data_IF_031311346786
#
_entry.id   IF_031311346786
#
_cell.length_a   1.000
_cell.length_b   1.000
_cell.length_c   1.000
_cell.angle_alpha   90.00
_cell.angle_beta   90.00
_cell.angle_gamma   90.00
#
_symmetry.space_group_name_H-M   'P 1'
#
loop_
_entity.id
_entity.type
_entity.pdbx_description
1 polymer ?
#
# COMPACT_ATOMS: atom_id res chain seq x y z
N UNK A 1 -17.24 41.64 2.75
CA UNK A 1 -16.91 40.55 4.02
C UNK A 1 -17.85 39.42 3.80
N UNK A 2 -19.12 39.76 4.17
CA UNK A 2 -20.19 38.51 4.18
C UNK A 2 -20.16 37.83 2.91
N UNK A 3 -19.52 37.78 1.30
CA UNK A 3 -19.75 36.68 -0.01
C UNK A 3 -18.47 36.10 0.40
N UNK A 4 -17.27 36.21 1.51
CA UNK A 4 -16.07 35.34 2.05
C UNK A 4 -16.73 34.72 3.27
N UNK A 5 -17.50 35.25 4.25
CA UNK A 5 -17.62 34.34 4.82
C UNK A 5 -18.61 32.89 4.11
N UNK A 6 -19.81 32.99 3.82
CA UNK A 6 -20.73 32.16 2.89
C UNK A 6 -20.26 31.74 2.01
N UNK A 7 -19.11 31.76 1.34
CA UNK A 7 -18.11 30.55 0.63
C UNK A 7 -17.93 29.68 1.61
N UNK A 8 -17.53 29.57 2.60
CA UNK A 8 -16.11 29.38 3.63
C UNK A 8 -17.55 28.32 4.50
N UNK A 9 -18.78 28.78 4.78
CA UNK A 9 -19.85 28.08 5.43
C UNK A 9 -19.98 26.70 4.63
N UNK A 10 -20.31 27.31 3.47
CA UNK A 10 -20.74 26.00 2.34
C UNK A 10 -19.53 25.11 1.68
N UNK A 11 -18.13 25.81 1.92
CA UNK A 11 -17.02 24.64 2.15
C UNK A 11 -17.10 23.77 2.85
N UNK A 12 -17.26 23.98 4.32
CA UNK A 12 -17.17 23.62 5.22
C UNK A 12 -18.13 22.36 5.50
N UNK A 13 -19.42 22.37 4.58
CA UNK A 13 -20.66 21.76 4.92
C UNK A 13 -20.29 21.25 4.02
N UNK A 14 -19.56 20.99 2.52
CA UNK A 14 -19.31 20.29 1.46
C UNK A 14 -18.48 19.40 2.39
N UNK A 15 -17.58 19.76 3.00
CA UNK A 15 -16.32 18.95 3.23
C UNK A 15 -17.04 17.84 4.39
N UNK A 16 -17.96 18.23 5.10
CA UNK A 16 -18.31 17.74 6.34
C UNK A 16 -19.43 16.53 5.32
N UNK A 17 -19.78 16.91 4.59
CA UNK A 17 -20.75 15.95 3.51
C UNK A 17 -19.77 14.59 3.33
N UNK A 18 -18.81 15.29 2.62
CA UNK A 18 -17.98 14.15 2.03
C UNK A 18 -17.08 13.08 2.78
N UNK A 19 -16.69 13.88 4.21
CA UNK A 19 -15.96 13.03 4.97
C UNK A 19 -16.80 12.09 5.78
N UNK A 20 -18.17 12.40 6.06
CA UNK A 20 -19.13 11.66 6.52
C UNK A 20 -19.92 10.52 5.95
N UNK A 21 -19.76 10.69 3.53
CA UNK A 21 -19.79 9.63 3.10
C UNK A 21 -18.86 8.80 3.24
N UNK A 22 -17.56 9.04 2.96
CA UNK A 22 -16.09 8.30 3.01
C UNK A 22 -16.32 7.77 4.43
N UNK A 23 -16.40 8.19 5.35
CA UNK A 23 -16.21 7.58 6.26
C UNK A 23 -17.34 6.08 7.38
N UNK A 24 -18.90 6.47 6.35
CA UNK A 24 -19.94 5.37 6.62
C UNK A 24 -19.39 4.18 6.05
N UNK A 25 -18.77 3.66 5.25
CA UNK A 25 -18.48 2.09 5.31
C UNK A 25 -17.78 1.49 6.06
N UNK A 26 -16.70 2.25 6.61
CA UNK A 26 -15.66 1.84 7.91
C UNK A 26 -16.31 1.95 8.98
N UNK A 27 -17.41 2.86 9.27
CA UNK A 27 -18.22 2.92 10.83
C UNK A 27 -19.46 1.82 10.75
N UNK A 28 -20.24 1.48 9.87
CA UNK A 28 -20.61 0.45 9.14
C UNK A 28 -19.59 -1.18 9.68
N UNK A 29 -18.73 -1.35 9.06
CA UNK A 29 -17.49 -2.09 9.09
C UNK A 29 -17.52 -2.76 10.59
N UNK A 30 -17.13 -1.51 11.50
CA UNK A 30 -16.92 -1.33 12.79
C UNK A 30 -18.06 -1.51 13.61
N UNK A 31 -18.82 -1.13 13.18
CA UNK A 31 -20.45 -1.51 13.98
C UNK A 31 -20.76 -2.99 14.07
N UNK A 32 -20.70 -3.66 12.11
CA UNK A 32 -20.80 -5.03 12.14
C UNK A 32 -19.78 -5.96 12.85
N UNK A 33 -18.72 -5.50 12.82
CA UNK A 33 -17.75 -6.86 14.08
C UNK A 33 -18.30 -6.78 15.12
N UNK A 34 -19.08 -5.86 15.37
CA UNK A 34 -20.08 -6.02 16.85
C UNK A 34 -20.97 -7.08 16.94
N UNK A 35 -21.46 -7.41 15.99
CA UNK A 35 -22.92 -8.14 15.74
C UNK A 35 -22.96 -8.86 16.12
N UNK A 36 -23.85 -9.78 16.65
CA UNK A 36 -23.96 -11.17 16.41
C UNK A 36 -24.51 -11.30 15.27
N UNK A 37 -24.46 -12.76 14.50
CA UNK A 37 -24.90 -14.12 13.54
C UNK A 37 -26.09 -12.83 13.22
N UNK A 38 -27.20 -13.22 14.38
CA UNK A 38 -28.54 -12.97 13.93
C UNK A 38 -29.15 -11.94 13.48
N UNK A 39 -28.26 -10.84 14.28
CA UNK A 39 -28.49 -9.20 14.32
C UNK A 39 -27.86 -8.54 12.75
N UNK A 40 -26.85 -9.50 12.42
CA UNK A 40 -26.18 -9.45 11.10
C UNK A 40 -27.34 -9.29 9.76
N UNK A 41 -28.12 -10.82 10.07
CA UNK A 41 -29.15 -11.50 9.01
C UNK A 41 -30.34 -11.00 9.44
N UNK A 42 -30.72 -10.06 10.06
CA UNK A 42 -31.81 -9.31 10.38
C UNK A 42 -32.51 -9.14 9.85
N UNK A 43 -33.89 -8.72 9.03
CA UNK A 43 -34.71 -7.64 8.27
C UNK A 43 -34.45 -6.27 8.65
N UNK A 44 -33.97 -5.84 9.60
CA UNK A 44 -34.13 -4.61 10.04
C UNK A 44 -32.62 -4.25 10.13
N UNK A 45 -31.95 -4.12 9.45
CA UNK A 45 -30.42 -3.32 9.63
C UNK A 45 -30.41 -2.74 10.75
N UNK A 46 -29.70 -2.65 11.91
CA UNK A 46 -29.40 -1.81 12.97
C UNK A 46 -27.52 -0.98 12.69
N UNK A 47 -27.65 0.59 13.06
CA UNK A 47 -26.41 0.88 12.99
C UNK A 47 -26.02 0.58 14.09
N UNK A 48 -26.26 1.19 15.42
CA UNK A 48 -25.48 0.49 16.91
C UNK A 48 -26.09 -1.51 17.06
N UNK A 49 -25.39 -1.85 17.24
CA UNK A 49 -25.51 -3.57 18.11
C UNK A 49 -26.68 -3.25 18.88
N UNK A 50 -27.58 -3.90 18.76
CA UNK A 50 -28.34 -4.33 19.77
C UNK A 50 -27.73 -5.06 21.19
N UNK A 51 -27.31 -6.32 20.46
CA UNK A 51 -26.21 -6.92 21.54
C UNK A 51 -24.59 -7.15 21.26
N UNK A 52 -24.02 -6.36 21.62
CA UNK A 52 -22.60 -5.90 21.02
C UNK A 52 -21.82 -6.96 21.44
N UNK A 53 -21.29 -7.65 21.03
CA UNK A 53 -20.29 -9.26 21.22
C UNK A 53 -18.67 -8.42 20.93
N UNK A 54 -17.99 -9.38 21.28
CA UNK A 54 -16.13 -9.38 20.86
C UNK A 54 -16.11 -10.97 20.07
N UNK A 55 -17.30 -11.57 19.90
CA UNK A 55 -17.17 -13.02 19.77
C UNK A 55 -16.39 -13.00 18.27
N UNK A 56 -16.39 -12.46 17.22
CA UNK A 56 -15.54 -12.41 16.39
C UNK A 56 -14.30 -11.89 16.45
N UNK A 57 -14.05 -10.87 16.82
CA UNK A 57 -12.37 -10.52 17.27
C UNK A 57 -11.49 -11.76 18.22
N UNK A 58 -12.40 -12.30 19.14
CA UNK A 58 -12.14 -13.77 19.53
C UNK A 58 -11.58 -14.68 18.96
N UNK A 59 -13.07 -14.88 18.26
CA UNK A 59 -12.62 -16.43 17.13
C UNK A 59 -11.06 -15.90 16.13
N UNK A 60 -10.90 -14.52 15.88
CA UNK A 60 -9.77 -14.05 14.79
C UNK A 60 -8.89 -14.20 15.82
N UNK A 61 -8.03 -14.02 16.99
CA UNK A 61 -7.00 -13.88 17.46
C UNK A 61 -6.86 -15.23 18.46
N UNK A 62 -7.87 -16.02 18.54
CA UNK A 62 -7.20 -17.10 19.48
C UNK A 62 -7.77 -18.52 19.04
N UNK A 63 -8.61 -18.58 17.85
CA UNK A 63 -8.13 -19.62 17.05
C UNK A 63 -7.24 -20.21 16.08
N UNK A 64 -6.22 -21.28 16.89
CA UNK A 64 -5.47 -21.58 15.59
C UNK A 64 -5.48 -22.90 15.48
N UNK A 65 -5.79 -23.39 14.21
CA UNK A 65 -5.64 -25.08 13.92
C UNK A 65 -5.24 -25.07 12.13
N UNK A 66 -4.66 -26.24 12.08
CA UNK A 66 -4.06 -26.37 10.79
C UNK A 66 -4.50 -25.78 9.26
N UNK A 67 -5.64 -25.06 9.40
CA UNK A 67 -6.18 -24.61 7.92
C UNK A 67 -6.53 -22.84 8.68
N UNK A 68 -6.26 -22.77 10.04
CA UNK A 68 -6.84 -20.94 10.67
C UNK A 68 -5.82 -20.62 11.58
N UNK A 69 -4.85 -19.56 10.79
CA UNK A 69 -3.98 -19.05 12.24
C UNK A 69 -3.75 -17.18 11.61
N UNK A 70 -4.55 -16.48 11.92
CA UNK A 70 -4.68 -14.87 11.86
C UNK A 70 -3.39 -14.41 12.17
N UNK A 71 -2.79 -14.52 13.14
CA UNK A 71 -1.29 -13.49 13.87
C UNK A 71 -0.52 -14.98 12.64
N UNK A 72 -0.45 -15.73 11.70
CA UNK A 72 0.48 -15.94 10.78
C UNK A 72 0.30 -15.19 9.50
N UNK A 73 -0.69 -15.14 9.44
CA UNK A 73 -1.15 -14.61 8.30
C UNK A 73 -0.75 -12.77 8.24
N UNK A 74 -1.46 -12.42 9.42
CA UNK A 74 -0.49 -11.34 9.74
C UNK A 74 0.60 -11.45 9.50
N UNK A 75 1.81 -11.94 10.12
CA UNK A 75 3.24 -11.90 10.00
C UNK A 75 3.75 -12.10 8.90
N UNK A 76 2.75 -13.42 7.68
CA UNK A 76 3.32 -13.33 5.89
C UNK A 76 3.51 -11.81 5.60
N UNK A 77 1.91 -11.37 5.68
CA UNK A 77 1.25 -10.09 5.16
C UNK A 77 2.47 -8.89 5.74
N UNK A 78 3.27 -8.83 6.83
CA UNK A 78 4.38 -7.58 6.98
C UNK A 78 5.20 -7.87 6.56
N UNK A 79 6.22 -9.42 6.18
CA UNK A 79 7.11 -9.71 5.81
C UNK A 79 6.62 -9.46 4.47
N UNK A 80 5.97 -9.79 3.92
CA UNK A 80 5.93 -9.51 2.19
C UNK A 80 5.94 -8.37 2.11
N UNK A 81 5.09 -7.33 2.42
CA UNK A 81 5.32 -6.04 2.66
C UNK A 81 5.90 -4.90 2.41
N UNK A 82 6.51 -5.80 3.77
CA UNK A 82 8.44 -4.39 3.92
C UNK A 82 9.25 -4.88 3.34
N UNK A 83 9.18 -6.66 2.85
CA UNK A 83 10.71 -6.93 1.84
C UNK A 83 10.08 -6.11 0.51
N UNK A 84 9.10 -6.37 0.18
CA UNK A 84 8.68 -5.99 -1.47
C UNK A 84 8.55 -4.38 -1.70
N UNK A 85 8.46 -3.48 -0.29
CA UNK A 85 8.47 -2.19 -0.56
C UNK A 85 10.23 -2.12 -0.43
N UNK A 86 11.41 -2.78 0.02
CA UNK A 86 12.82 -2.21 0.82
C UNK A 86 13.23 -2.39 -0.52
N UNK A 87 12.94 -4.20 -0.91
CA UNK A 87 13.85 -3.99 -2.16
C UNK A 87 13.07 -3.16 -3.48
N UNK A 88 11.83 -3.03 -3.71
CA UNK A 88 11.05 -1.77 -4.82
C UNK A 88 11.96 -0.42 -4.47
N UNK A 89 11.92 -0.07 -3.19
CA UNK A 89 12.73 1.67 -2.57
C UNK A 89 14.03 1.41 -3.18
N UNK A 90 15.05 0.31 -2.51
CA UNK A 90 16.11 0.21 -2.85
C UNK A 90 16.35 0.64 -4.34
N UNK A 91 16.06 -0.13 -5.31
CA UNK A 91 16.19 -0.03 -6.70
C UNK A 91 15.16 1.07 -7.40
N UNK A 92 13.95 1.36 -6.76
CA UNK A 92 13.50 2.76 -7.46
C UNK A 92 14.55 4.04 -6.96
N UNK A 93 14.92 3.81 -6.00
CA UNK A 93 15.79 5.36 -5.75
C UNK A 93 16.93 5.02 -6.52
N UNK A 94 17.97 4.27 -6.51
CA UNK A 94 18.90 4.18 -7.79
C UNK A 94 18.72 4.41 -9.05
N UNK A 95 17.64 3.63 -9.90
CA UNK A 95 16.84 3.58 -10.74
C UNK A 95 16.60 5.23 -11.19
N UNK A 96 16.05 5.95 -10.13
CA UNK A 96 14.59 6.85 -10.62
C UNK A 96 16.51 8.27 -10.13
N UNK A 97 16.80 7.99 -9.29
CA UNK A 97 18.07 9.19 -9.58
C UNK A 97 19.10 8.62 -10.98
N UNK A 98 19.28 7.45 -11.08
CA UNK A 98 20.20 7.46 -12.54
C UNK A 98 19.47 8.13 -13.79
N UNK A 99 18.07 7.75 -13.92
CA UNK A 99 17.38 8.29 -15.03
C UNK A 99 17.33 9.67 -15.02
N UNK A 100 17.39 10.54 -14.16
CA UNK A 100 17.18 11.75 -13.37
C UNK A 100 18.13 12.64 -13.97
N UNK A 101 19.82 11.93 -13.55
CA UNK A 101 20.74 12.58 -13.56
C UNK A 101 21.31 12.08 -14.41
N UNK A 102 21.60 10.99 -14.60
CA UNK A 102 22.68 11.02 -15.84
C UNK A 102 22.04 11.21 -16.85
N UNK A 103 22.82 11.86 -18.40
CA UNK A 103 22.17 11.62 -19.87
C UNK A 103 22.92 11.06 -20.43
N UNK A 104 22.38 10.03 -21.17
CA UNK A 104 22.48 8.39 -21.73
C UNK A 104 22.04 8.06 -22.94
N UNK A 105 22.20 7.72 -24.30
CA UNK A 105 21.40 7.21 -25.43
C UNK A 105 20.08 6.20 -24.83
N UNK A 106 18.78 7.07 -25.13
CA UNK A 106 18.11 6.35 -24.78
C UNK A 106 17.00 6.35 -23.46
N UNK A 107 17.39 7.05 -22.61
CA UNK A 107 17.26 7.65 -21.32
C UNK A 107 15.83 8.02 -21.11
N UNK A 108 14.90 8.73 -22.75
CA UNK A 108 13.80 9.03 -22.54
C UNK A 108 12.87 7.55 -23.20
N UNK A 109 13.68 6.79 -24.13
CA UNK A 109 12.85 5.78 -23.92
C UNK A 109 12.45 4.98 -22.82
N UNK A 110 13.54 4.66 -22.21
CA UNK A 110 13.46 4.26 -20.93
C UNK A 110 12.44 4.57 -19.99
N UNK A 111 12.45 5.82 -19.50
CA UNK A 111 11.54 6.54 -18.87
C UNK A 111 10.18 5.87 -19.36
N UNK A 112 9.28 6.29 -20.74
CA UNK A 112 8.29 6.27 -21.32
C UNK A 112 7.99 4.43 -21.04
N UNK A 113 9.09 3.59 -21.50
CA UNK A 113 9.27 2.19 -21.32
C UNK A 113 8.31 1.18 -20.20
N UNK A 114 9.19 2.38 -18.73
CA UNK A 114 8.76 2.16 -17.45
C UNK A 114 7.43 2.54 -16.73
N UNK A 115 6.89 3.62 -17.47
CA UNK A 115 5.52 4.27 -17.72
C UNK A 115 4.63 3.02 -18.41
N UNK A 116 4.69 2.56 -19.32
CA UNK A 116 4.28 1.66 -20.37
C UNK A 116 3.81 0.56 -19.40
N UNK A 117 4.52 -0.10 -18.82
CA UNK A 117 4.91 -1.11 -18.41
C UNK A 117 3.79 -1.09 -17.61
N UNK A 118 3.22 0.06 -16.87
CA UNK A 118 2.28 0.02 -15.63
C UNK A 118 0.74 0.21 -16.54
N UNK A 119 0.68 0.15 -17.52
CA UNK A 119 -0.67 0.08 -18.44
C UNK A 119 -1.19 -1.47 -18.54
N UNK A 120 0.20 -2.35 -18.65
CA UNK A 120 -0.68 -3.58 -18.27
C UNK A 120 -1.31 -4.19 -17.36
N UNK A 121 -2.61 -4.69 -17.33
CA UNK A 121 -3.40 -5.32 -16.17
C UNK A 121 -2.42 -6.35 -15.35
N UNK A 122 -2.22 -6.40 -14.14
CA UNK A 122 -1.54 -7.22 -13.47
C UNK A 122 -2.42 -8.98 -13.78
N UNK A 123 -3.31 -8.95 -13.83
CA UNK A 123 -4.42 -10.26 -14.07
C UNK A 123 -3.22 -10.59 -15.48
N UNK A 124 -2.84 -10.21 -16.18
CA UNK A 124 -2.70 -10.79 -17.37
C UNK A 124 -1.25 -11.28 -17.09
N UNK A 125 -0.24 -10.94 -16.61
CA UNK A 125 0.63 -11.46 -16.11
C UNK A 125 0.78 -12.57 -15.02
N UNK A 126 -0.33 -12.88 -14.24
CA UNK A 126 -0.60 -13.99 -13.15
C UNK A 126 -0.25 -15.32 -13.94
N UNK A 127 -0.36 -16.20 -15.40
CA UNK A 127 -0.16 -17.00 -15.76
C UNK A 127 1.19 -16.76 -15.89
N UNK A 128 1.98 -16.44 -17.10
CA UNK A 128 3.53 -16.47 -17.23
C UNK A 128 4.63 -15.88 -15.45
N UNK A 129 4.23 -15.49 -14.93
CA UNK A 129 4.46 -15.28 -13.41
C UNK A 129 4.81 -16.86 -12.86
N UNK A 130 3.13 -16.83 -12.94
CA UNK A 130 2.88 -18.72 -12.13
C UNK A 130 3.94 -19.57 -13.06
N UNK A 131 4.48 -19.44 -13.95
CA UNK A 131 5.30 -20.69 -15.12
C UNK A 131 6.57 -20.84 -15.00
N UNK A 132 6.76 -19.19 -14.50
CA UNK A 132 8.48 -18.52 -13.99
C UNK A 132 8.89 -19.21 -13.15
N UNK A 133 7.61 -18.57 -11.89
CA UNK A 133 7.95 -19.18 -10.46
C UNK A 133 7.84 -20.67 -10.39
N UNK A 134 6.92 -21.33 -11.04
CA UNK A 134 7.04 -22.83 -10.77
C UNK A 134 8.31 -23.62 -10.86
N UNK A 135 9.07 -22.91 -12.49
CA UNK A 135 10.76 -23.87 -12.69
C UNK A 135 11.58 -23.01 -11.97
N UNK A 136 11.06 -21.99 -10.88
CA UNK A 136 12.46 -21.45 -10.26
C UNK A 136 12.33 -22.58 -9.03
N UNK A 137 10.86 -22.90 -8.71
CA UNK A 137 10.73 -23.31 -7.50
C UNK A 137 10.54 -22.69 -6.52
N UNK A 138 9.63 -21.17 -6.41
CA UNK A 138 9.40 -20.26 -5.67
C UNK A 138 8.19 -20.14 -5.31
N UNK A 139 6.93 -21.19 -5.42
CA UNK A 139 5.70 -21.19 -5.81
C UNK A 139 5.46 -21.42 -4.32
N UNK A 140 4.52 -20.75 -3.57
CA UNK A 140 4.28 -21.29 -1.97
C UNK A 140 5.45 -20.79 -1.12
N UNK A 141 6.13 -19.80 -1.28
CA UNK A 141 6.96 -19.12 -0.81
C UNK A 141 7.03 -17.85 -0.89
N UNK A 142 7.27 -16.73 0.07
CA UNK A 142 7.64 -15.39 0.45
C UNK A 142 8.25 -14.44 -0.28
N UNK A 143 9.30 -15.42 -1.02
CA UNK A 143 10.74 -14.93 -1.98
C UNK A 143 9.91 -14.72 -2.80
N UNK A 144 9.05 -15.95 -3.84
CA UNK A 144 8.13 -15.93 -4.85
C UNK A 144 7.48 -14.96 -4.63
N UNK A 145 6.54 -14.84 -3.70
CA UNK A 145 5.35 -14.04 -3.67
C UNK A 145 6.04 -12.10 -4.24
N UNK A 146 7.36 -11.96 -2.96
CA UNK A 146 7.97 -10.89 -2.89
C UNK A 146 8.76 -10.45 -4.56
N UNK A 147 9.27 -11.20 -5.07
CA UNK A 147 9.42 -11.17 -6.17
C UNK A 147 8.58 -10.95 -7.58
N UNK A 148 7.14 -11.49 -7.47
CA UNK A 148 6.52 -11.13 -8.30
C UNK A 148 5.59 -9.93 -8.01
N UNK A 149 5.57 -9.22 -7.01
CA UNK A 149 4.70 -8.16 -6.15
C UNK A 149 5.96 -7.07 -6.90
N UNK A 150 7.14 -7.09 -6.30
CA UNK A 150 8.56 -6.56 -7.17
C UNK A 150 8.17 -5.82 -8.89
N UNK A 151 7.53 -7.04 -9.41
CA UNK A 151 7.74 -6.87 -10.50
C UNK A 151 6.78 -5.82 -11.04
N UNK A 152 5.69 -5.33 -10.44
CA UNK A 152 4.64 -3.89 -10.55
C UNK A 152 5.21 -2.93 -9.35
N UNK A 153 5.45 -3.29 -8.26
CA UNK A 153 6.15 -1.91 -7.55
C UNK A 153 7.63 -1.51 -7.64
N UNK A 154 8.60 -2.09 -8.96
CA UNK A 154 9.56 -1.53 -8.81
C UNK A 154 9.40 -0.33 -10.13
N UNK A 155 9.12 -0.51 -11.39
CA UNK A 155 8.53 -0.03 -12.41
C UNK A 155 7.91 1.26 -11.83
N UNK A 156 6.84 1.50 -11.02
CA UNK A 156 6.50 2.55 -10.57
C UNK A 156 6.72 3.40 -9.21
N UNK A 157 7.36 2.44 -8.66
CA UNK A 157 8.06 3.62 -7.82
C UNK A 157 9.30 4.18 -8.64
N UNK A 158 9.97 3.59 -9.28
CA UNK A 158 11.18 3.91 -10.10
C UNK A 158 10.61 5.39 -10.57
N UNK A 159 9.25 5.45 -11.05
CA UNK A 159 9.37 6.41 -11.61
C UNK A 159 8.32 7.47 -10.84
N UNK A 160 8.16 7.18 -10.11
CA UNK A 160 7.63 8.01 -8.69
C UNK A 160 9.21 8.78 -8.09
N UNK A 161 10.07 7.71 -7.94
CA UNK A 161 11.54 8.64 -7.20
C UNK A 161 11.81 9.58 -8.25
N UNK A 162 11.93 9.23 -9.83
CA UNK A 162 12.75 10.22 -10.76
C UNK A 162 11.80 11.04 -10.76
N UNK A 163 10.31 10.96 -10.80
CA UNK A 163 9.81 12.54 -10.15
C UNK A 163 10.67 13.51 -9.26
N UNK A 164 10.42 12.79 -7.92
CA UNK A 164 10.90 13.82 -6.92
C UNK A 164 12.85 14.02 -7.37
N UNK A 165 13.34 13.30 -7.68
CA UNK A 165 14.60 14.22 -7.99
C UNK A 165 14.82 14.97 -9.23
N UNK A 166 13.32 14.82 -9.87
CA UNK A 166 13.62 15.69 -11.19
C UNK A 166 12.96 17.19 -10.17
N UNK A 167 12.43 17.31 -9.34
CA UNK A 167 11.94 18.71 -8.12
C UNK A 167 13.15 18.79 -8.00
N UNK A 168 14.47 18.58 -7.73
CA UNK A 168 15.73 19.31 -7.17
C UNK A 168 15.93 19.97 -7.70
N UNK A 169 16.94 21.35 -7.65
CA UNK A 169 17.74 21.98 -8.72
C UNK A 169 19.06 21.00 -8.65
N UNK A 170 19.44 20.72 -9.77
CA UNK A 170 20.80 20.67 -10.12
C UNK A 170 21.89 21.43 -9.69
N UNK A 171 21.79 22.69 -9.29
CA UNK A 171 22.71 23.83 -9.07
C UNK A 171 23.12 23.06 -7.48
N UNK A 172 22.41 22.66 -6.34
CA UNK A 172 23.18 21.98 -4.98
C UNK A 172 23.45 20.48 -5.22
N UNK A 173 23.71 20.07 -6.71
CA UNK A 173 24.67 18.79 -6.53
C UNK A 173 26.06 19.34 -7.53
N UNK A 174 26.09 20.40 -7.76
CA UNK A 174 27.08 21.47 -8.34
C UNK A 174 27.86 22.21 -7.44
N UNK A 175 27.46 22.22 -6.45
CA UNK A 175 27.38 22.81 -5.35
C UNK A 175 28.52 22.02 -4.27
N UNK A 176 27.72 21.23 -4.36
CA UNK A 176 28.52 20.40 -3.75
C UNK A 176 29.95 19.32 -4.36
N UNK A 177 29.72 19.50 -5.27
CA UNK A 177 30.99 19.25 -6.27
C UNK A 177 32.25 20.31 -6.01
N UNK A 178 31.85 21.13 -6.02
CA UNK A 178 33.17 22.56 -5.38
C UNK A 178 33.91 21.93 -4.05
N UNK A 179 33.29 21.27 -3.59
CA UNK A 179 33.88 20.84 -1.92
C UNK A 179 34.50 19.30 -1.84
N UNK A 180 34.73 19.24 -3.38
CA UNK A 180 35.38 17.75 -3.81
C UNK A 180 35.13 16.37 -3.51
N UNK A 181 33.59 16.59 -3.47
CA UNK A 181 32.71 15.44 -2.86
C UNK A 181 32.19 14.68 -4.26
N UNK A 182 32.36 13.28 -4.11
CA UNK A 182 32.56 12.19 -5.52
C UNK A 182 30.99 12.04 -5.45
N UNK A 183 30.58 11.45 -6.49
CA UNK A 183 29.15 11.22 -6.42
C UNK A 183 28.04 10.81 -5.24
N UNK A 184 28.51 9.39 -5.12
CA UNK A 184 27.81 8.54 -4.25
C UNK A 184 27.65 9.34 -2.61
N UNK A 185 29.01 10.22 -2.36
CA UNK A 185 28.58 11.36 -1.30
C UNK A 185 27.94 11.97 -1.38
N UNK A 186 27.38 12.97 -2.55
CA UNK A 186 26.51 13.72 -2.70
C UNK A 186 24.79 13.17 -2.91
N UNK A 187 25.23 12.38 -3.62
CA UNK A 187 23.65 11.19 -3.47
C UNK A 187 23.29 10.62 -2.16
N UNK A 188 24.58 10.49 -1.27
CA UNK A 188 23.53 9.89 0.11
C UNK A 188 23.76 10.95 0.67
N UNK A 189 24.55 12.05 1.25
CA UNK A 189 24.58 13.13 2.27
C UNK A 189 23.60 14.54 1.55
N UNK A 190 23.31 14.43 0.11
CA UNK A 190 22.67 16.09 -0.20
C UNK A 190 21.26 15.67 -0.78
N UNK A 191 21.26 14.87 -1.66
CA UNK A 191 20.13 14.34 -2.62
C UNK A 191 19.12 13.78 -1.69
N UNK A 192 19.81 12.37 -1.45
CA UNK A 192 19.12 11.51 -0.45
C UNK A 192 18.06 12.13 0.98
N UNK A 193 18.59 13.08 1.58
CA UNK A 193 17.83 13.66 2.59
C UNK A 193 16.47 14.17 1.89
N UNK A 194 16.81 15.52 1.31
CA UNK A 194 16.20 16.21 -0.13
C UNK A 194 14.73 15.18 -0.58
N UNK A 195 15.28 14.38 -0.42
CA UNK A 195 13.84 13.24 -0.96
C UNK A 195 13.34 12.29 -0.24
N UNK A 196 13.27 12.71 1.40
CA UNK A 196 13.00 11.56 2.28
C UNK A 196 11.37 11.89 2.09
N UNK A 197 10.75 13.11 1.75
CA UNK A 197 9.08 13.13 1.46
C UNK A 197 8.71 12.18 0.30
N UNK A 198 9.43 12.12 -0.88
CA UNK A 198 9.40 11.30 -2.25
C UNK A 198 9.67 9.81 -1.70
N UNK A 199 10.43 9.56 -1.01
CA UNK A 199 11.14 8.12 -0.31
C UNK A 199 9.75 7.74 0.37
N UNK A 200 9.13 8.66 1.31
CA UNK A 200 8.12 8.46 2.00
C UNK A 200 6.76 8.07 1.39
N UNK A 201 6.51 8.95 0.66
CA UNK A 201 5.22 8.85 -0.52
C UNK A 201 5.06 7.30 -1.12
N UNK A 202 6.70 7.23 -1.75
CA UNK A 202 6.71 6.36 -2.38
C UNK A 202 6.40 4.83 -1.58
N UNK A 203 7.31 4.71 -0.70
CA UNK A 203 7.75 3.44 0.38
C UNK A 203 5.98 3.61 0.52
N UNK A 204 5.44 3.90 1.27
CA UNK A 204 3.69 4.20 1.79
C UNK A 204 2.73 3.57 0.47
N UNK A 205 3.42 4.14 -0.58
CA UNK A 205 2.40 3.30 -2.04
C UNK A 205 2.72 1.89 -2.17
N UNK A 206 3.99 1.59 -2.42
CA UNK A 206 4.57 0.24 -2.11
C UNK A 206 4.24 -1.14 -1.35
N UNK A 207 4.03 -0.15 0.11
CA UNK A 207 3.62 -0.66 1.21
C UNK A 207 2.22 -1.56 1.19
N UNK A 208 1.09 -0.18 0.56
CA UNK A 208 -0.22 -0.68 0.65
C UNK A 208 -0.72 -1.64 -0.39
N UNK A 209 0.12 -1.25 -1.45
CA UNK A 209 0.09 -2.56 -2.88
C UNK A 209 0.13 -4.05 -2.67
N UNK A 210 1.57 -4.76 -1.83
CA UNK A 210 1.59 -5.50 -1.04
C UNK A 210 1.11 -5.90 -0.21
N UNK A 211 0.47 -4.90 0.86
CA UNK A 211 -0.50 -5.57 1.77
C UNK A 211 -1.87 -6.09 1.00
N UNK A 212 -2.35 -4.91 0.58
CA UNK A 212 -3.60 -5.29 0.18
C UNK A 212 -4.10 -6.36 -1.62
N UNK A 213 -2.75 -6.69 -1.49
CA UNK A 213 -2.47 -7.73 -3.14
C UNK A 213 -3.20 -9.08 -2.73
N UNK A 214 -3.77 -9.44 -3.35
CA UNK A 214 -5.25 -10.67 -3.23
C UNK A 214 -4.44 -12.21 -4.50
N UNK A 215 -4.55 -11.05 -5.51
CA UNK A 215 -4.67 -12.03 -6.55
C UNK A 215 -3.72 -12.97 -7.25
N UNK A 216 -2.12 -12.52 -7.02
CA UNK A 216 -0.84 -13.31 -7.32
C UNK A 216 -1.19 -14.21 -5.64
N UNK A 217 -0.93 -13.61 -4.78
CA UNK A 217 -1.00 -14.29 -3.18
C UNK A 217 -1.79 -15.37 -3.35
N UNK A 218 -2.85 -15.00 -3.96
CA UNK A 218 -4.39 -16.29 -3.93
C UNK A 218 -4.06 -17.57 -5.37
N UNK A 219 -3.22 -17.08 -6.09
CA UNK A 219 -2.77 -18.02 -6.93
C UNK A 219 -1.55 -18.86 -6.56
N UNK A 220 -0.42 -17.80 -6.04
CA UNK A 220 0.78 -18.58 -5.80
C UNK A 220 1.16 -19.55 -4.49
N UNK A 221 0.08 -18.95 -3.21
CA UNK A 221 0.54 -19.63 -2.05
C UNK A 221 -1.15 -20.74 -1.80
N UNK A 222 -0.04 -21.75 -2.03
CA UNK A 222 -1.09 -23.19 -1.92
C UNK A 222 -1.48 -23.55 -0.29
N UNK A 223 -0.43 -23.61 0.41
CA UNK A 223 -0.46 -23.82 2.14
C UNK A 223 -1.20 -22.78 2.98
N UNK A 224 -1.94 -23.47 3.80
CA UNK A 224 -2.82 -22.31 5.04
C UNK A 224 -1.08 -21.31 5.60
N UNK A 225 -0.39 -22.36 5.83
CA UNK A 225 1.15 -21.48 6.73
C UNK A 225 1.24 -19.86 6.12
N UNK A 226 1.40 -20.37 4.39
CA UNK A 226 1.98 -19.33 3.66
C UNK A 226 0.99 -18.17 3.00
N UNK A 227 -0.39 -18.56 3.58
CA UNK A 227 -1.23 -17.44 3.22
C UNK A 227 -0.65 -15.73 3.29
N UNK A 228 -1.28 -15.23 2.87
CA UNK A 228 -1.44 -13.89 3.35
C UNK A 228 -2.30 -13.03 4.13
N UNK A 229 -3.15 -12.00 4.86
CA UNK A 229 -4.15 -11.58 5.33
C UNK A 229 -5.16 -11.47 4.30
N UNK A 230 -5.21 -10.79 3.02
CA UNK A 230 -6.05 -11.02 2.27
C UNK A 230 -6.83 -11.88 1.65
N UNK A 231 -5.87 -13.33 1.56
CA UNK A 231 -6.44 -14.91 1.09
C UNK A 231 -7.17 -15.23 2.92
N UNK A 232 -6.33 -14.84 3.76
CA UNK A 232 -7.13 -15.59 4.78
C UNK A 232 -8.69 -15.16 5.35
N UNK A 233 -8.75 -14.00 5.21
CA UNK A 233 -9.79 -13.01 5.19
C UNK A 233 -10.74 -13.31 4.27
N UNK A 234 -10.54 -13.58 2.98
CA UNK A 234 -11.72 -13.92 1.76
C UNK A 234 -11.77 -15.56 2.04
N UNK A 235 -10.95 -16.70 3.05
CA UNK A 235 -11.53 -17.68 3.15
C UNK A 235 -13.19 -17.59 4.12
N UNK A 236 -12.92 -16.52 4.87
CA UNK A 236 -14.34 -16.67 5.92
C UNK A 236 -15.74 -16.32 4.55
N UNK A 237 -15.54 -15.91 3.29
CA UNK A 237 -16.51 -16.02 2.82
C UNK A 237 -16.80 -17.36 2.21
N UNK A 238 -17.55 -18.31 2.89
CA UNK A 238 -17.67 -19.35 2.50
C UNK A 238 -18.84 -19.38 1.21
N UNK A 239 -18.93 -20.92 0.37
CA UNK A 239 -20.04 -20.78 -0.73
C UNK A 239 -21.46 -20.85 -0.34
N UNK A 240 -21.96 -21.16 1.07
CA UNK A 240 -23.24 -21.44 1.58
C UNK A 240 -23.64 -20.82 2.60
N UNK A 241 -22.64 -20.18 3.56
CA UNK A 241 -22.68 -19.21 4.63
C UNK A 241 -21.31 -18.42 4.72
N UNK A 242 -21.46 -16.84 5.42
CA UNK A 242 -20.26 -16.14 5.06
C UNK A 242 -20.71 -15.76 6.93
N UNK A 243 -19.60 -15.59 7.77
CA UNK A 243 -19.57 -15.19 8.84
C UNK A 243 -19.34 -13.85 9.16
N UNK A 244 -20.69 -12.87 8.90
CA UNK A 244 -19.94 -11.32 8.54
C UNK A 244 -19.90 -10.94 10.36
N UNK A 245 -19.92 -11.04 10.79
CA UNK A 245 -19.45 -10.54 12.06
C UNK A 245 -17.39 -10.86 12.69
N UNK A 246 -17.53 -12.12 11.92
CA UNK A 246 -16.08 -12.63 12.46
C UNK A 246 -15.11 -11.77 10.86
N UNK A 247 -15.58 -11.59 9.87
CA UNK A 247 -15.67 -11.20 8.71
C UNK A 247 -15.15 -9.65 9.01
N UNK A 248 -15.97 -9.12 9.48
CA UNK A 248 -15.78 -7.52 9.75
C UNK A 248 -14.64 -7.51 10.61
N UNK A 249 -14.88 -8.16 11.81
CA UNK A 249 -13.58 -8.12 12.85
C UNK A 249 -12.23 -8.35 12.29
N UNK A 250 -11.91 -9.04 11.16
CA UNK A 250 -11.04 -9.35 10.72
C UNK A 250 -10.22 -8.08 9.54
N UNK A 251 -11.76 -7.91 8.87
CA UNK A 251 -11.61 -6.31 8.32
C UNK A 251 -10.93 -5.29 8.96
N UNK A 252 -11.61 -5.30 10.16
CA UNK A 252 -11.06 -3.62 10.84
C UNK A 252 -9.46 -4.01 11.36
N UNK A 253 -9.22 -5.32 11.80
CA UNK A 253 -7.92 -5.80 12.14
C UNK A 253 -6.61 -5.49 11.25
N UNK A 254 -7.06 -5.48 10.02
CA UNK A 254 -6.35 -6.05 8.53
C UNK A 254 -5.89 -4.01 8.07
N UNK A 255 -7.05 -3.26 8.32
CA UNK A 255 -6.86 -2.25 8.13
C UNK A 255 -6.43 -1.39 8.95
N UNK A 256 -6.23 -1.89 10.70
CA UNK A 256 -5.08 -1.15 11.55
C UNK A 256 -3.49 -0.47 11.62
N UNK A 257 -2.77 -1.73 10.60
CA UNK A 257 -1.76 -1.29 10.17
C UNK A 257 -1.57 -0.24 9.42
N UNK A 258 -2.61 -0.18 8.08
CA UNK A 258 -2.40 1.01 7.41
C UNK A 258 -2.61 1.88 7.70
N UNK A 259 -3.72 2.38 8.65
CA UNK A 259 -4.08 3.64 9.11
C UNK A 259 -3.29 4.12 10.55
N UNK A 260 -2.44 2.97 10.97
CA UNK A 260 -1.39 3.69 12.09
C UNK A 260 -0.25 3.99 10.90
N UNK A 261 0.04 3.42 10.09
CA UNK A 261 1.29 3.76 9.53
C UNK A 261 1.27 5.12 8.94
N UNK A 262 -0.17 5.38 7.93
CA UNK A 262 -0.75 6.49 7.57
C UNK A 262 -0.72 7.35 8.47
N UNK A 263 -1.49 7.39 9.59
CA UNK A 263 -0.94 8.87 10.64
C UNK A 263 0.29 9.13 11.12
N UNK A 264 1.04 8.31 11.37
CA UNK A 264 2.84 8.19 11.63
C UNK A 264 3.53 9.28 10.91
N UNK A 265 3.04 8.61 9.05
CA UNK A 265 3.59 9.40 8.21
C UNK A 265 2.88 10.45 7.11
N UNK A 266 2.17 10.73 7.63
CA UNK A 266 0.97 11.82 7.12
C UNK A 266 1.67 13.21 6.82
N UNK A 267 2.47 13.50 7.98
CA UNK A 267 3.15 14.75 8.01
C UNK A 267 4.16 14.25 6.65
N UNK A 268 5.01 13.79 6.40
CA UNK A 268 5.82 14.06 5.31
C UNK A 268 5.38 13.93 3.65
N UNK A 269 3.81 13.21 3.93
CA UNK A 269 3.15 13.63 2.81
C UNK A 269 2.72 14.84 2.23
N UNK A 270 2.27 15.32 2.95
CA UNK A 270 1.57 17.07 2.88
C UNK A 270 3.01 17.83 2.96
N UNK A 271 4.51 17.55 3.52
CA UNK A 271 5.40 18.48 2.84
C UNK A 271 6.03 18.07 1.55
N UNK A 272 5.85 16.79 0.70
CA UNK A 272 5.85 16.37 -0.56
C UNK A 272 4.96 16.86 -1.67
N UNK A 273 4.09 17.43 -1.13
CA UNK A 273 2.95 17.81 -2.41
C UNK A 273 2.72 19.34 -2.00
N UNK A 274 3.28 20.16 -0.67
CA UNK A 274 3.04 21.57 -1.75
C UNK A 274 4.27 22.03 -1.78
N UNK A 275 5.74 21.13 -1.69
CA UNK A 275 6.86 21.73 -2.72
C UNK A 275 6.47 21.45 -3.97
N UNK A 276 6.09 20.41 -5.13
CA UNK A 276 5.86 20.58 -6.28
C UNK A 276 4.55 21.39 -6.73
N UNK A 277 3.77 22.21 -5.51
CA UNK A 277 2.51 23.01 -6.00
C UNK A 277 3.20 24.50 -6.33
N UNK A 278 4.29 24.79 -5.56
CA UNK A 278 4.67 26.12 -6.00
C UNK A 278 5.68 25.97 -6.80
N UNK A 279 5.34 26.10 -8.35
CA UNK A 279 5.71 26.77 -9.40
C UNK A 279 5.24 27.91 -9.73
N UNK A 280 6.08 28.62 -9.02
CA UNK A 280 6.07 30.40 -9.29
C UNK A 280 7.00 30.45 -10.35
#
# INVERSE_FOLDING_TARGET
>A
MKKRTGRKVITVILVVIVCMFALFPFVWMISTSFKTAGEVYSKTPSFIPKAATMQGYKEMLTTHSTTFNFMQWLGNSVIVSLLTTAFSMIIATLGGYGISRFRFRGRGFLSYFILTTQVLPGSLLIIPLYVIMGNLQLLDTKIGLVAAYCTFSIPFCTWMMKGFFDTIPISLEEAARVDVAGRFRIFATVILPLTVPGLVATGIFSFINGWNEYLFASTFMKSYENWTLPIGIASFSGQYATNWGTLMAGAVLITLPVVIMFLLLQKHLVSGMTAGAVKQ
#
